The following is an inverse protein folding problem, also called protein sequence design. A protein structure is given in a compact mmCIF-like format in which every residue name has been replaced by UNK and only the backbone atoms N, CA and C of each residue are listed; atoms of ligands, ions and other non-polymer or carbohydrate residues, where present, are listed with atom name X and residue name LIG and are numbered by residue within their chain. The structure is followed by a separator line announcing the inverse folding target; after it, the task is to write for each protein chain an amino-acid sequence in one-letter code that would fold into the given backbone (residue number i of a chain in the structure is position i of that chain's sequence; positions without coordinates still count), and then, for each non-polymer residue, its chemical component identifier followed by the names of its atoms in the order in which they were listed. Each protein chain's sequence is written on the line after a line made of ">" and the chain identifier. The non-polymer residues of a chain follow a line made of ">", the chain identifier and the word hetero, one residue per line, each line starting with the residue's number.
data_IF_521085809311
#
_entry.id   IF_521085809311
#
_cell.length_a   1.000
_cell.length_b   1.000
_cell.length_c   1.000
_cell.angle_alpha   90.00
_cell.angle_beta   90.00
_cell.angle_gamma   90.00
#
_symmetry.space_group_name_H-M   'P 1'
#
loop_
_entity.id
_entity.type
_entity.pdbx_description
1 polymer ?
#
# COMPACT_ATOMS: atom_id res chain seq x y z
N UNK A 1 12.55 18.48 21.20
CA UNK A 1 12.80 18.68 19.37
C UNK A 1 13.25 17.21 19.47
N UNK A 2 11.84 16.54 18.57
CA UNK A 2 11.54 15.63 18.31
C UNK A 2 12.61 15.30 17.12
N UNK A 3 13.49 13.91 17.21
CA UNK A 3 14.43 13.69 16.14
C UNK A 3 13.58 13.52 15.09
N UNK A 4 13.83 13.91 13.66
CA UNK A 4 13.53 13.88 12.68
C UNK A 4 13.98 12.17 12.29
N UNK A 5 12.69 11.38 13.02
CA UNK A 5 12.96 10.23 12.64
C UNK A 5 11.99 9.47 10.80
N UNK A 6 13.07 8.46 9.93
CA UNK A 6 12.57 8.59 9.21
C UNK A 6 11.99 7.42 8.74
N UNK A 7 10.72 7.42 8.01
CA UNK A 7 9.38 6.50 7.93
C UNK A 7 9.06 6.39 6.58
N UNK A 8 8.66 5.54 6.09
CA UNK A 8 8.09 5.02 4.91
C UNK A 8 6.65 4.53 4.93
N UNK A 9 5.52 4.57 4.06
CA UNK A 9 4.34 4.19 4.07
C UNK A 9 4.39 3.49 1.54
N UNK A 10 4.32 2.43 2.30
CA UNK A 10 3.90 1.94 0.99
C UNK A 10 2.58 1.48 0.70
N UNK A 11 1.85 1.69 -0.49
CA UNK A 11 0.63 1.94 -0.94
C UNK A 11 0.35 0.68 -1.56
N UNK A 12 0.09 -0.54 -1.35
CA UNK A 12 -0.35 -1.67 -2.69
C UNK A 12 -2.14 -1.98 -2.73
N UNK A 13 -2.07 -1.89 -4.04
CA UNK A 13 -3.61 -2.09 -4.12
C UNK A 13 -3.76 -3.50 -4.57
N UNK A 14 -4.69 -3.95 -4.23
CA UNK A 14 -5.14 -5.49 -4.43
C UNK A 14 -4.58 -5.83 -6.20
N UNK A 15 -4.68 -7.31 -5.93
CA UNK A 15 -4.23 -7.40 -7.78
C UNK A 15 -5.63 -7.59 -8.41
N UNK A 16 -5.80 -7.95 -9.69
CA UNK A 16 -7.40 -8.20 -10.24
C UNK A 16 -8.10 -9.41 -9.90
N UNK A 17 -9.40 -8.72 -9.57
CA UNK A 17 -10.41 -9.60 -8.99
C UNK A 17 -11.22 -10.40 -9.65
N UNK A 18 -11.40 -11.59 -9.62
CA UNK A 18 -13.26 -12.20 -10.48
C UNK A 18 -14.28 -11.44 -9.94
N UNK A 19 -15.37 -11.87 -10.51
CA UNK A 19 -16.64 -11.67 -10.54
C UNK A 19 -17.46 -12.74 -10.01
N UNK A 20 -17.34 -13.37 -9.21
CA UNK A 20 -18.36 -15.25 -9.23
C UNK A 20 -19.08 -14.51 -8.73
N UNK A 21 -20.62 -15.50 -8.59
CA UNK A 21 -21.90 -14.80 -7.88
C UNK A 21 -21.59 -15.05 -5.94
N UNK A 22 -21.02 -14.33 -5.13
CA UNK A 22 -20.52 -14.70 -3.69
C UNK A 22 -20.49 -12.79 -3.60
N UNK A 23 -20.64 -12.66 -2.69
CA UNK A 23 -20.58 -11.30 -1.87
C UNK A 23 -19.23 -9.92 -2.33
N UNK A 24 -19.11 -9.26 -2.03
CA UNK A 24 -18.09 -7.99 -2.68
C UNK A 24 -16.79 -8.38 -1.82
N UNK A 25 -16.43 -8.79 -0.35
CA UNK A 25 -15.67 -8.97 0.09
C UNK A 25 -14.81 -10.26 -0.01
N UNK A 26 -15.94 -11.21 -0.24
CA UNK A 26 -15.64 -12.93 -0.50
C UNK A 26 -15.18 -12.92 -1.87
N UNK A 27 -14.86 -11.61 -3.04
CA UNK A 27 -14.27 -12.27 -3.71
C UNK A 27 -12.76 -12.50 -4.19
N UNK A 28 -12.86 -13.82 -5.05
CA UNK A 28 -10.82 -14.11 -5.01
C UNK A 28 -10.45 -13.16 -6.11
N UNK A 29 -9.02 -13.74 -6.28
CA UNK A 29 -8.40 -13.05 -7.71
C UNK A 29 -8.65 -13.78 -8.55
N UNK A 30 -9.10 -13.22 -9.48
CA UNK A 30 -8.65 -13.88 -10.83
C UNK A 30 -8.19 -14.06 -11.74
N UNK A 31 -7.58 -14.88 -12.63
CA UNK A 31 -6.14 -16.13 -13.35
C UNK A 31 -4.78 -14.60 -13.18
N UNK A 32 -5.44 -13.61 -13.99
CA UNK A 32 -4.14 -12.22 -13.97
C UNK A 32 -4.29 -12.31 -12.87
N UNK A 33 -4.77 -12.06 -11.89
CA UNK A 33 -4.38 -11.08 -10.31
C UNK A 33 -3.49 -12.29 -9.62
N UNK A 34 -3.95 -13.61 -9.80
CA UNK A 34 -2.65 -14.70 -9.06
C UNK A 34 -1.51 -14.06 -10.09
N UNK A 35 -1.24 -14.14 -11.10
CA UNK A 35 -0.02 -13.83 -11.60
C UNK A 35 0.13 -12.47 -11.71
N UNK A 36 -0.30 -11.28 -11.31
CA UNK A 36 0.16 -9.83 -11.28
C UNK A 36 0.64 -10.28 -9.57
N UNK A 37 0.10 -10.45 -8.53
CA UNK A 37 0.21 -10.45 -7.38
C UNK A 37 2.16 -11.12 -6.88
N UNK A 38 2.85 -12.03 -7.00
CA UNK A 38 3.89 -12.26 -7.28
C UNK A 38 4.97 -11.29 -7.67
N UNK A 39 4.11 -10.61 -9.07
CA UNK A 39 5.59 -9.79 -9.52
C UNK A 39 5.62 -8.64 -8.78
N UNK A 40 4.41 -8.32 -8.36
CA UNK A 40 4.28 -6.70 -7.42
C UNK A 40 5.60 -7.45 -6.01
N UNK A 41 5.30 -8.34 -5.63
CA UNK A 41 5.89 -9.03 -4.53
C UNK A 41 7.80 -8.82 -4.84
N UNK A 42 8.11 -9.04 -5.66
CA UNK A 42 9.41 -9.32 -6.33
C UNK A 42 9.82 -7.91 -6.54
N UNK A 43 8.67 -6.73 -7.42
CA UNK A 43 8.92 -5.50 -7.49
C UNK A 43 9.23 -4.68 -6.07
N UNK A 44 8.52 -5.23 -4.58
CA UNK A 44 8.34 -4.62 -3.59
C UNK A 44 9.60 -4.59 -2.68
N UNK A 45 10.07 -6.09 -3.66
CA UNK A 45 11.71 -6.50 -2.75
C UNK A 45 12.72 -5.97 -3.20
N UNK A 46 12.82 -5.63 -4.53
CA UNK A 46 13.29 -4.57 -5.34
C UNK A 46 13.74 -3.13 -5.02
N UNK A 47 12.81 -2.62 -3.91
CA UNK A 47 12.91 -1.54 -3.17
C UNK A 47 14.26 -1.47 -2.53
N UNK A 48 14.29 -2.56 -2.09
CA UNK A 48 15.34 -3.05 -0.57
C UNK A 48 14.63 -2.04 0.59
N UNK A 49 13.28 -2.18 0.88
CA UNK A 49 12.99 -2.33 2.09
C UNK A 49 12.40 -2.86 2.83
N UNK A 50 12.69 -3.47 4.17
CA UNK A 50 12.68 -4.05 4.68
C UNK A 50 11.65 -3.26 6.04
N UNK A 51 10.20 -3.79 5.50
CA UNK A 51 8.78 -3.74 6.05
C UNK A 51 8.97 -4.37 7.73
N UNK A 52 8.44 -3.60 8.30
CA UNK A 52 8.47 -4.18 9.98
C UNK A 52 6.97 -4.22 10.08
N UNK A 53 5.97 -3.95 9.51
CA UNK A 53 4.33 -4.33 9.57
C UNK A 53 3.52 -3.72 8.06
N UNK A 54 2.80 -5.39 8.04
CA UNK A 54 1.73 -5.15 6.74
C UNK A 54 0.49 -4.77 7.30
N UNK A 55 -0.49 -4.26 7.29
CA UNK A 55 -1.75 -4.42 7.50
C UNK A 55 -2.39 -4.43 5.91
N UNK A 56 -3.11 -5.41 6.17
CA UNK A 56 -3.99 -6.13 4.78
C UNK A 56 -5.42 -5.80 5.33
N UNK A 57 -6.04 -5.52 4.10
CA UNK A 57 -7.87 -5.37 4.11
C UNK A 57 -8.06 -7.23 4.33
N UNK A 58 -9.06 -7.09 5.15
CA UNK A 58 -9.76 -8.73 5.70
C UNK A 58 -10.61 -9.05 4.02
N UNK A 59 -10.73 -8.48 3.07
CA UNK A 59 -10.95 -8.94 1.96
C UNK A 59 -10.38 -10.21 1.08
N UNK A 60 -10.93 -11.48 0.64
CA UNK A 60 -10.34 -12.25 -0.26
C UNK A 60 -9.36 -11.99 -0.69
N UNK A 61 -9.91 -10.74 -1.91
CA UNK A 61 -9.04 -10.75 -2.92
C UNK A 61 -7.61 -9.97 -2.32
N UNK A 62 -7.28 -9.25 -1.39
CA UNK A 62 -6.70 -8.19 -1.03
C UNK A 62 -5.99 -9.55 -0.05
N UNK A 63 -5.98 -10.65 1.18
CA UNK A 63 -5.48 -11.68 1.54
C UNK A 63 -4.72 -12.28 0.67
N UNK A 64 -5.63 -12.71 -0.88
CA UNK A 64 -4.99 -13.38 -1.88
C UNK A 64 -3.88 -12.69 -2.22
N UNK A 65 -3.40 -11.86 -2.70
CA UNK A 65 -2.52 -10.84 -3.36
C UNK A 65 -1.45 -10.77 -2.64
N UNK A 66 -1.95 -10.68 -0.77
CA UNK A 66 -0.65 -10.47 -0.01
C UNK A 66 -0.31 -11.77 0.23
N UNK A 67 -0.72 -12.40 0.29
CA UNK A 67 0.09 -14.13 0.25
C UNK A 67 0.70 -14.90 -0.65
N UNK A 68 0.22 -13.79 -1.64
CA UNK A 68 1.43 -14.45 -3.27
C UNK A 68 2.77 -13.74 -3.15
N UNK A 69 2.67 -12.03 -3.07
CA UNK A 69 3.04 -10.89 -3.02
C UNK A 69 3.97 -11.03 -1.36
N UNK A 70 4.09 -12.13 -0.77
CA UNK A 70 4.93 -11.86 0.88
C UNK A 70 6.21 -13.11 0.43
N UNK A 71 5.24 -14.23 -0.22
CA UNK A 71 6.52 -15.07 -0.63
C UNK A 71 7.95 -14.50 -1.41
N UNK A 72 7.71 -13.23 -1.81
CA UNK A 72 8.77 -13.15 -3.00
C UNK A 72 9.76 -12.22 -1.58
N UNK A 73 9.54 -11.70 -0.66
CA UNK A 73 9.91 -10.71 0.04
C UNK A 73 10.94 -11.48 0.78
N UNK A 74 12.83 -11.39 0.97
CA UNK A 74 13.12 -11.85 1.49
C UNK A 74 13.05 -12.18 3.22
N UNK A 75 12.36 -11.25 3.71
CA UNK A 75 11.62 -11.17 5.17
C UNK A 75 9.90 -11.24 5.15
N UNK A 76 9.49 -11.44 5.76
CA UNK A 76 7.82 -11.52 6.09
C UNK A 76 7.89 -10.73 6.89
N UNK A 77 7.16 -9.29 6.96
CA UNK A 77 6.91 -8.39 7.96
C UNK A 77 5.61 -9.13 8.77
N UNK A 78 5.50 -8.71 10.05
CA UNK A 78 4.49 -8.71 11.15
C UNK A 78 3.23 -8.34 10.45
N UNK A 79 2.32 -9.27 9.81
CA UNK A 79 1.16 -9.20 9.43
C UNK A 79 -0.05 -9.06 10.14
N UNK A 80 -0.80 -7.97 10.08
CA UNK A 80 -2.27 -7.37 10.93
C UNK A 80 -3.61 -7.22 9.31
N UNK A 81 -4.23 -8.31 9.53
CA UNK A 81 -5.50 -8.42 9.13
C UNK A 81 -6.78 -7.22 9.73
N UNK A 82 -6.52 -5.84 8.91
CA UNK A 82 -7.74 -4.97 9.35
C UNK A 82 -9.02 -4.56 8.54
N UNK A 83 -10.07 -5.06 9.01
CA UNK A 83 -11.60 -4.63 8.88
C UNK A 83 -11.76 -3.30 8.19
N UNK A 84 -10.96 -1.84 9.03
CA UNK A 84 -11.40 -0.74 8.86
C UNK A 84 -10.73 -0.47 7.36
N UNK A 85 -9.64 -1.26 6.59
CA UNK A 85 -8.96 -1.01 4.91
C UNK A 85 -10.77 -0.98 4.28
N UNK A 86 -11.50 -2.07 4.36
CA UNK A 86 -12.62 -2.27 3.80
C UNK A 86 -13.21 -1.21 3.73
N UNK A 87 -13.67 -0.32 2.35
CA UNK A 87 -14.63 0.89 2.16
C UNK A 87 -14.05 1.94 2.96
N UNK A 88 -12.88 2.02 3.20
CA UNK A 88 -12.47 3.05 3.87
C UNK A 88 -12.23 4.70 3.39
N UNK A 89 -13.00 5.66 3.78
CA UNK A 89 -12.70 7.17 3.34
C UNK A 89 -11.34 7.41 3.65
N UNK A 90 -10.95 8.24 3.10
CA UNK A 90 -9.45 9.16 3.31
C UNK A 90 -8.94 9.23 4.73
N UNK A 91 -10.21 9.95 4.98
CA UNK A 91 -9.95 10.17 6.69
C UNK A 91 -9.81 8.90 7.42
N UNK A 92 -10.89 8.19 7.53
CA UNK A 92 -10.18 6.88 8.52
C UNK A 92 -8.67 6.27 7.78
N UNK A 93 -8.50 5.67 6.48
CA UNK A 93 -7.20 5.60 6.20
C UNK A 93 -6.01 6.29 6.90
N UNK A 94 -5.94 8.17 6.93
CA UNK A 94 -5.45 8.45 7.74
C UNK A 94 -5.32 8.42 8.98
N UNK A 95 -6.21 8.12 9.95
CA UNK A 95 -6.83 7.73 11.50
C UNK A 95 -5.98 6.52 11.42
N UNK A 96 -6.12 5.69 10.48
CA UNK A 96 -5.26 4.11 10.79
C UNK A 96 -4.29 4.11 10.36
N UNK A 97 -3.14 5.12 10.19
CA UNK A 97 -1.74 5.70 9.99
C UNK A 97 -1.88 6.07 10.99
N UNK A 98 -2.36 7.05 11.72
CA UNK A 98 -2.04 7.30 12.91
C UNK A 98 -1.98 6.77 14.25
N UNK A 99 -2.58 5.36 13.80
CA UNK A 99 -3.05 4.37 14.75
C UNK A 99 -1.32 3.54 15.28
N UNK A 100 -0.76 3.58 13.92
CA UNK A 100 0.82 2.75 13.52
C UNK A 100 1.70 3.02 15.26
N UNK A 101 2.05 2.29 15.88
CA UNK A 101 3.15 1.98 16.83
C UNK A 101 4.26 2.96 16.24
N UNK A 102 5.40 4.17 16.70
CA UNK A 102 6.23 4.37 16.70
C UNK A 102 7.73 4.04 16.52
N UNK A 103 7.26 2.31 17.09
CA UNK A 103 8.06 1.00 16.85
C UNK A 103 8.42 0.80 15.36
N UNK A 104 7.74 0.90 14.44
CA UNK A 104 7.04 0.95 13.31
C UNK A 104 7.83 1.36 12.10
N UNK A 105 9.15 1.43 11.27
CA UNK A 105 9.57 2.70 10.45
C UNK A 105 8.58 2.52 9.38
N UNK A 106 8.73 1.35 8.48
CA UNK A 106 8.67 0.55 7.35
C UNK A 106 7.18 -0.07 7.35
N UNK A 107 5.81 0.83 6.60
CA UNK A 107 4.45 -0.04 6.98
C UNK A 107 4.53 -0.19 5.54
N UNK A 108 3.49 -1.50 5.15
CA UNK A 108 3.47 -1.66 4.21
C UNK A 108 1.50 -1.99 3.92
N UNK A 109 0.55 -0.98 3.35
CA UNK A 109 -0.65 -1.48 3.63
C UNK A 109 -0.86 -2.19 2.26
N UNK A 110 -1.94 -3.13 2.34
CA UNK A 110 -2.58 -3.77 1.47
C UNK A 110 -3.88 -3.38 1.36
N UNK A 111 -4.22 -2.80 0.45
CA UNK A 111 -5.81 -2.39 0.12
C UNK A 111 -6.91 -2.35 -0.95
N UNK A 112 -7.90 -1.15 -0.97
CA UNK A 112 -8.74 -0.90 -2.30
C UNK A 112 -8.29 0.42 -2.56
N UNK A 113 -8.59 0.08 -4.16
CA UNK A 113 -9.50 1.90 -4.77
C UNK A 113 -10.69 2.14 -4.42
N UNK A 114 -11.22 3.31 -4.50
CA UNK A 114 -10.32 4.70 -5.09
C UNK A 114 -9.36 4.82 -3.88
N UNK A 115 -9.36 4.77 -2.69
CA UNK A 115 -8.44 4.61 -1.20
C UNK A 115 -7.30 4.85 -1.08
N UNK A 116 -6.42 3.87 -1.83
CA UNK A 116 -5.34 3.93 -1.78
C UNK A 116 -4.78 4.79 -2.84
N UNK A 117 -4.89 5.14 -4.04
CA UNK A 117 -4.63 6.40 -4.85
C UNK A 117 -4.71 8.08 -4.09
N UNK A 118 -6.17 7.39 -3.66
CA UNK A 118 -6.80 9.35 -2.84
C UNK A 118 -5.19 9.30 -1.58
N UNK A 119 -5.10 7.76 -0.91
CA UNK A 119 -4.32 8.44 0.22
C UNK A 119 -2.61 8.68 -0.25
N UNK A 120 -2.26 7.96 -1.34
CA UNK A 120 -1.17 8.37 -1.97
C UNK A 120 -0.79 9.90 -2.57
N UNK A 121 -1.78 10.24 -2.85
CA UNK A 121 -2.12 11.94 -3.52
C UNK A 121 -2.62 12.86 -2.25
N UNK A 122 -2.88 12.26 -1.66
CA UNK A 122 -3.36 13.54 -0.29
C UNK A 122 -2.11 13.17 0.83
N UNK A 123 -1.11 12.20 1.17
CA UNK A 123 0.10 12.27 1.53
C UNK A 123 1.56 13.12 1.04
N UNK A 124 1.38 12.98 -0.47
CA UNK A 124 2.47 13.38 -1.08
C UNK A 124 2.37 15.43 -1.37
N UNK A 125 2.94 15.66 -0.24
CA UNK A 125 3.32 16.97 -0.92
C UNK A 125 4.29 17.59 -1.41
N UNK A 126 5.15 16.27 -2.25
CA UNK A 126 6.47 16.64 -2.77
C UNK A 126 6.12 15.45 -3.53
N UNK A 127 7.34 14.99 -4.94
CA UNK A 127 7.56 13.78 -5.32
C UNK A 127 8.99 14.09 -5.88
N UNK A 128 9.62 12.88 -6.07
CA UNK A 128 10.89 12.77 -6.63
C UNK A 128 10.45 12.44 -7.74
N UNK A 129 11.48 13.29 -9.22
CA UNK A 129 11.39 13.12 -10.30
C UNK A 129 10.10 13.66 -11.17
N UNK A 130 9.72 12.17 -11.79
CA UNK A 130 8.21 12.27 -12.33
C UNK A 130 7.73 11.39 -12.05
N UNK A 131 7.75 10.90 -10.57
CA UNK A 131 6.82 9.82 -10.10
C UNK A 131 5.26 10.58 -10.03
N UNK A 132 4.74 11.73 -9.94
CA UNK A 132 3.82 11.95 -9.49
C UNK A 132 2.96 12.38 -10.77
N UNK A 133 3.84 12.32 -12.18
CA UNK A 133 3.39 12.65 -13.33
C UNK A 133 3.05 10.94 -13.83
N UNK A 134 3.72 10.31 -13.75
CA UNK A 134 3.27 8.55 -13.83
C UNK A 134 2.06 8.32 -12.92
N UNK A 135 2.23 8.98 -11.78
CA UNK A 135 1.06 7.76 -11.02
C UNK A 135 -0.12 8.94 -11.88
N UNK A 136 -0.32 9.97 -11.80
CA UNK A 136 -1.22 10.73 -12.52
C UNK A 136 -1.69 10.37 -13.88
N UNK A 137 -0.95 10.05 -14.74
CA UNK A 137 -1.38 9.21 -15.96
C UNK A 137 -1.75 7.64 -15.98
N UNK A 138 -1.06 6.99 -15.14
CA UNK A 138 -1.65 5.72 -14.87
C UNK A 138 -2.77 5.74 -14.11
N UNK A 139 -3.04 6.38 -13.42
CA UNK A 139 -4.03 6.25 -12.18
C UNK A 139 -3.56 5.31 -11.09
N UNK A 140 -4.10 4.47 -10.69
CA UNK A 140 -3.49 3.33 -9.42
C UNK A 140 -3.88 2.16 -9.83
N UNK A 141 -3.62 1.35 -10.83
CA UNK A 141 -4.48 -0.10 -11.46
C UNK A 141 -4.14 -1.04 -10.45
N UNK A 142 -4.96 -2.45 -10.57
CA UNK A 142 -4.37 -3.63 -9.85
C UNK A 142 -3.60 -3.93 -9.56
N UNK A 143 -2.59 -4.74 -8.43
CA UNK A 143 -1.41 -4.24 -8.00
C UNK A 143 -0.03 -3.30 -8.26
N UNK A 144 -0.54 -2.26 -8.46
CA UNK A 144 0.24 -1.17 -8.41
C UNK A 144 0.26 -1.14 -7.07
N UNK A 145 1.68 -0.10 -6.70
CA UNK A 145 1.94 0.52 -5.32
C UNK A 145 2.50 2.07 -5.32
N UNK A 146 3.00 2.87 -4.57
CA UNK A 146 3.41 4.16 -4.39
C UNK A 146 4.30 3.97 -3.15
N UNK A 147 5.07 4.72 -3.13
CA UNK A 147 6.30 4.85 -2.11
C UNK A 147 6.26 6.28 -1.19
N UNK A 148 6.15 6.15 -0.39
CA UNK A 148 6.11 7.39 0.17
C UNK A 148 6.87 7.56 1.44
N UNK A 149 7.98 8.58 1.56
CA UNK A 149 8.56 8.91 2.87
C UNK A 149 8.51 10.04 3.71
N UNK A 150 8.66 10.47 5.11
CA UNK A 150 8.14 11.84 5.70
C UNK A 150 8.99 11.06 6.71
N UNK A 151 9.48 12.56 8.03
CA UNK A 151 10.09 12.39 8.80
C UNK A 151 8.83 12.69 10.13
N UNK A 152 8.81 11.67 11.27
CA UNK A 152 7.72 12.49 12.29
C UNK A 152 7.43 10.88 12.90
N UNK A 153 6.65 11.23 14.06
CA UNK A 153 5.23 10.01 14.25
C UNK A 153 4.50 9.71 13.42
N UNK A 154 4.03 8.34 13.37
CA UNK A 154 2.75 8.11 12.58
C UNK A 154 1.04 8.92 13.09
N UNK A 155 2.00 9.73 14.48
CA UNK A 155 0.76 10.42 14.48
C UNK A 155 0.37 11.89 13.64
N UNK A 156 1.57 11.99 13.58
CA UNK A 156 1.49 13.65 12.45
C UNK A 156 1.50 13.07 10.74
N UNK A 157 0.87 12.13 10.74
CA UNK A 157 0.71 11.75 9.24
C UNK A 157 -0.66 12.19 8.75
N UNK A 158 -0.80 13.18 8.00
CA UNK A 158 -1.55 14.41 7.53
C UNK A 158 -1.44 14.53 6.17
N UNK A 159 -1.80 15.27 5.34
CA UNK A 159 -2.40 15.71 4.15
C UNK A 159 -1.07 16.46 4.02
N UNK A 160 0.07 16.32 2.55
CA UNK A 160 0.99 16.89 2.45
C UNK A 160 2.62 16.39 2.94
N UNK A 161 2.04 15.78 4.20
CA UNK A 161 3.73 15.41 5.23
C UNK A 161 4.73 14.63 4.49
N UNK A 162 4.42 14.09 3.15
CA UNK A 162 5.69 13.00 2.88
C UNK A 162 6.09 13.40 1.48
N UNK A 163 6.76 12.84 0.87
CA UNK A 163 7.27 12.76 -0.59
C UNK A 163 7.13 11.70 -1.19
N UNK A 164 6.58 11.53 -2.68
CA UNK A 164 6.07 10.27 -3.24
C UNK A 164 7.80 9.89 -3.92
N UNK A 165 8.15 9.01 -3.68
CA UNK A 165 9.66 8.55 -3.90
C UNK A 165 9.83 7.61 -4.75
N UNK A 166 8.44 6.96 -4.99
CA UNK A 166 8.41 5.75 -6.17
C UNK A 166 7.10 5.64 -6.33
N UNK A 167 6.66 5.44 -7.41
CA UNK A 167 5.44 4.74 -7.99
C UNK A 167 5.79 3.17 -9.13
N UNK A 168 5.08 2.46 -8.97
CA UNK A 168 5.08 1.30 -9.99
C UNK A 168 3.72 0.15 -10.11
N UNK A 169 3.60 0.40 -11.80
CA UNK A 169 2.50 -0.48 -11.78
C UNK A 169 2.56 -1.86 -12.79
N UNK A 170 1.94 -2.77 -12.88
CA UNK A 170 2.16 -4.25 -13.35
C UNK A 170 2.52 -3.83 -15.07
N UNK A 171 2.15 -2.90 -15.63
CA UNK A 171 2.90 -2.74 -17.12
C UNK A 171 4.13 -1.72 -17.44
N UNK A 172 4.70 -1.34 -16.57
CA UNK A 172 5.53 -0.65 -16.63
C UNK A 172 7.16 -1.53 -16.85
#
# INVERSE_FOLDING_TARGET
>A
MSVDTPRRIVLLRHAKADWPQVSDHERPLAERGRSDAPVAGRRLAETGIGFDLALCSTAVRTRETWKLAVHELPERPRTVYEDRLYEASLGELIALLNDVPDEVSDLLVIGHNPGMHALADALAGRAEGDTATRMNRSGFPTSAFAVLAFDGSWKSVEHGVGTLVDFWTPHD
#
